data_IF_690636123936
#
_entry.id   IF_690636123936
#
_cell.length_a   1.000
_cell.length_b   1.000
_cell.length_c   1.000
_cell.angle_alpha   90.00
_cell.angle_beta   90.00
_cell.angle_gamma   90.00
#
_symmetry.space_group_name_H-M   'P 1'
#
loop_
_entity.id
_entity.type
_entity.pdbx_description
1 polymer ?
#
# COMPACT_ATOMS: atom_id res chain seq x y z
N UNK A 1 16.58 -6.47 -11.05
CA UNK A 1 17.10 -5.15 -10.92
C UNK A 1 17.05 -5.19 -9.66
N UNK A 2 17.93 -4.95 -8.24
CA UNK A 2 17.92 -4.49 -7.00
C UNK A 2 18.33 -3.21 -6.80
N UNK A 3 17.51 -2.26 -6.93
CA UNK A 3 17.87 -0.41 -6.78
C UNK A 3 18.26 -0.69 -5.33
N UNK A 4 19.47 -0.43 -4.86
CA UNK A 4 19.68 -0.12 -3.22
C UNK A 4 19.85 1.30 -3.26
N UNK A 5 19.49 2.25 -2.83
CA UNK A 5 19.29 3.29 -2.16
C UNK A 5 19.52 3.94 -0.60
N UNK A 6 20.62 4.76 -0.94
CA UNK A 6 20.66 4.77 1.12
C UNK A 6 19.75 5.83 1.74
N UNK A 7 19.85 5.67 2.85
CA UNK A 7 18.41 6.36 4.10
C UNK A 7 18.34 7.71 3.60
N UNK A 8 17.42 8.46 3.81
CA UNK A 8 16.84 9.38 3.55
C UNK A 8 17.00 9.95 1.89
N UNK A 9 17.24 9.06 1.10
CA UNK A 9 16.78 9.17 -0.33
C UNK A 9 15.14 8.90 -0.31
N UNK A 10 15.08 9.29 -1.87
CA UNK A 10 13.74 9.49 -2.70
C UNK A 10 14.25 8.04 -3.87
N UNK A 11 13.81 7.13 -3.98
CA UNK A 11 13.68 6.26 -4.57
C UNK A 11 12.58 6.11 -5.83
N UNK A 12 13.09 6.46 -7.20
CA UNK A 12 12.36 6.44 -8.43
C UNK A 12 12.73 5.12 -9.48
N UNK A 13 11.75 4.29 -9.31
CA UNK A 13 12.02 3.06 -10.14
C UNK A 13 10.88 3.18 -10.85
N UNK A 14 11.58 3.16 -12.72
CA UNK A 14 9.96 2.23 -13.90
C UNK A 14 10.30 0.74 -14.25
N UNK A 15 9.74 0.27 -13.82
CA UNK A 15 10.10 -1.60 -14.34
C UNK A 15 8.89 -1.94 -14.70
N UNK A 16 9.03 -2.94 -16.08
CA UNK A 16 7.71 -3.46 -16.87
C UNK A 16 7.95 -4.83 -15.78
N UNK A 17 8.38 -5.23 -15.92
CA UNK A 17 8.79 -7.07 -15.02
C UNK A 17 9.31 -7.32 -14.15
N UNK A 18 10.31 -6.57 -13.63
CA UNK A 18 11.54 -6.70 -12.25
C UNK A 18 10.87 -6.53 -11.18
N UNK A 19 11.21 -7.01 -10.04
CA UNK A 19 10.97 -7.06 -8.72
C UNK A 19 11.67 -5.60 -8.22
N UNK A 20 11.03 -4.93 -7.25
CA UNK A 20 11.45 -3.50 -6.62
C UNK A 20 11.12 -3.91 -5.54
N UNK A 21 12.93 -3.67 -4.53
CA UNK A 21 12.51 -3.66 -3.46
C UNK A 21 13.65 -2.41 -2.55
N UNK A 22 12.79 -1.86 -2.21
CA UNK A 22 13.17 -0.45 -0.97
C UNK A 22 13.29 -1.43 0.41
N UNK A 23 14.68 -0.65 0.79
CA UNK A 23 14.70 -1.24 2.65
C UNK A 23 14.13 -0.43 3.86
N UNK A 24 14.79 -0.18 4.56
CA UNK A 24 13.83 0.44 5.68
C UNK A 24 14.95 1.76 5.83
N UNK A 25 14.30 2.61 6.55
CA UNK A 25 14.85 4.04 6.87
C UNK A 25 14.91 4.84 5.21
N UNK A 26 13.63 4.88 4.81
CA UNK A 26 13.51 6.12 3.80
C UNK A 26 12.58 7.13 3.85
N UNK A 27 12.66 8.21 3.53
CA UNK A 27 11.95 9.27 3.39
C UNK A 27 10.66 9.27 2.71
N UNK A 28 10.68 8.84 1.28
CA UNK A 28 10.01 8.98 0.51
C UNK A 28 10.07 7.51 -0.45
N UNK A 29 9.58 6.80 -1.22
CA UNK A 29 9.53 5.93 -1.77
C UNK A 29 8.60 6.11 -3.17
N UNK A 30 8.91 6.34 -4.33
CA UNK A 30 8.40 6.36 -5.75
C UNK A 30 8.33 5.32 -6.39
N UNK A 31 7.84 3.83 -6.52
CA UNK A 31 7.66 3.11 -7.57
C UNK A 31 6.49 2.48 -8.64
N UNK A 32 7.24 2.32 -9.71
CA UNK A 32 6.32 2.76 -10.70
C UNK A 32 7.02 0.90 -11.64
N UNK A 33 5.57 0.25 -11.53
CA UNK A 33 5.51 -1.43 -12.03
C UNK A 33 4.64 -1.46 -12.85
N UNK A 34 4.80 -1.89 -13.74
CA UNK A 34 3.27 -2.95 -14.49
C UNK A 34 3.12 -4.37 -14.05
N UNK A 35 4.15 -5.42 -13.81
CA UNK A 35 3.58 -6.50 -13.96
C UNK A 35 4.74 -7.13 -12.40
N UNK A 36 5.80 -6.30 -12.19
CA UNK A 36 7.00 -6.80 -11.13
C UNK A 36 6.42 -6.75 -9.62
N UNK A 37 6.64 -7.30 -9.18
CA UNK A 37 6.12 -7.03 -7.52
C UNK A 37 6.87 -6.10 -6.62
N UNK A 38 6.61 -5.12 -6.17
CA UNK A 38 7.04 -4.00 -4.95
C UNK A 38 7.21 -4.54 -3.81
N UNK A 39 8.17 -4.49 -2.84
CA UNK A 39 7.90 -4.75 -1.66
C UNK A 39 9.52 -3.02 -1.28
N UNK A 40 8.28 -2.76 0.12
CA UNK A 40 8.99 -1.70 0.70
C UNK A 40 9.11 -1.85 2.33
N UNK A 41 9.74 -1.76 2.74
CA UNK A 41 10.29 -1.87 4.18
C UNK A 41 9.49 -0.83 4.97
N UNK A 42 10.07 -0.19 5.84
CA UNK A 42 10.04 1.08 6.79
C UNK A 42 10.28 2.35 6.19
N UNK A 43 8.71 3.04 5.90
CA UNK A 43 9.40 4.47 5.09
C UNK A 43 8.50 5.49 5.68
N UNK A 44 8.42 6.88 5.40
CA UNK A 44 7.55 7.84 6.12
C UNK A 44 6.26 8.13 4.97
N UNK A 45 7.07 8.33 3.66
CA UNK A 45 5.65 8.18 2.58
C UNK A 45 5.76 7.35 1.52
N UNK A 46 5.48 6.55 0.71
CA UNK A 46 5.43 5.48 -0.02
C UNK A 46 4.08 5.83 -0.95
N UNK A 47 4.35 6.22 -2.44
CA UNK A 47 3.64 6.14 -3.44
C UNK A 47 4.30 5.26 -4.71
N UNK A 48 3.12 4.12 -4.86
CA UNK A 48 3.38 3.25 -5.92
C UNK A 48 2.35 3.07 -6.51
N UNK A 49 2.93 2.59 -7.48
CA UNK A 49 1.98 2.55 -9.12
C UNK A 49 2.09 1.55 -9.49
N UNK A 50 1.07 0.57 -10.03
CA UNK A 50 1.30 -0.52 -11.12
C UNK A 50 0.05 -1.21 -11.48
N UNK A 51 0.21 -1.77 -12.41
CA UNK A 51 -0.82 -2.73 -13.11
C UNK A 51 -1.45 -4.11 -12.59
N UNK A 52 -0.52 -4.87 -12.84
CA UNK A 52 -0.79 -6.59 -12.23
C UNK A 52 0.27 -6.71 -11.18
N UNK A 53 1.14 -6.18 -10.93
CA UNK A 53 2.39 -6.14 -9.77
C UNK A 53 1.65 -6.31 -8.34
N UNK A 54 2.37 -7.34 -7.63
CA UNK A 54 1.57 -7.17 -5.95
C UNK A 54 2.03 -6.18 -5.04
N UNK A 55 1.35 -4.73 -4.61
CA UNK A 55 2.72 -4.20 -3.74
C UNK A 55 2.50 -4.36 -2.09
N UNK A 56 3.18 -4.69 -1.30
CA UNK A 56 3.90 -5.17 0.14
C UNK A 56 4.39 -3.77 0.50
N UNK A 57 3.92 -3.28 1.67
CA UNK A 57 4.66 -2.06 2.45
C UNK A 57 4.38 -2.40 4.02
N UNK A 58 5.99 -2.58 4.57
CA UNK A 58 6.01 -2.92 5.86
C UNK A 58 5.87 -2.29 6.74
N UNK A 59 6.13 -0.73 6.94
CA UNK A 59 5.72 0.37 7.99
C UNK A 59 5.35 1.25 6.81
N UNK A 60 4.58 2.10 7.17
CA UNK A 60 4.78 3.63 7.02
C UNK A 60 3.84 4.38 7.48
N UNK A 61 3.80 5.72 7.20
CA UNK A 61 3.29 6.63 8.22
C UNK A 61 1.79 7.04 6.62
N UNK A 62 2.11 7.49 5.49
CA UNK A 62 1.73 7.73 4.34
C UNK A 62 2.02 6.75 3.33
N UNK A 63 0.66 6.51 2.78
CA UNK A 63 0.30 5.50 2.03
C UNK A 63 -0.31 5.50 0.93
N UNK A 64 -0.15 5.77 -0.15
CA UNK A 64 -0.57 6.06 -1.47
C UNK A 64 -0.13 5.36 -2.62
N UNK A 65 -1.39 4.37 -3.03
CA UNK A 65 -1.25 3.31 -4.05
C UNK A 65 -2.40 3.10 -4.99
N UNK A 66 -1.70 2.85 -6.09
CA UNK A 66 -2.77 2.61 -7.50
C UNK A 66 -2.34 1.39 -7.72
N UNK A 67 -3.33 0.55 -8.66
CA UNK A 67 -3.39 -0.46 -8.82
C UNK A 67 -4.67 -0.92 -9.90
N UNK A 68 -4.61 -1.67 -10.76
CA UNK A 68 -5.93 -2.04 -11.84
C UNK A 68 -5.82 -3.49 -11.84
N UNK A 69 -4.98 -4.39 -11.44
CA UNK A 69 -5.27 -6.08 -11.34
C UNK A 69 -4.27 -6.14 -10.58
N UNK A 70 -4.13 -5.64 -8.93
CA UNK A 70 -3.29 -6.61 -8.22
C UNK A 70 -3.61 -6.03 -6.79
N UNK A 71 -2.76 -6.76 -5.93
CA UNK A 71 -2.39 -7.27 -4.19
C UNK A 71 -1.94 -5.51 -3.63
N UNK A 72 -2.80 -4.64 -2.84
CA UNK A 72 -2.15 -4.13 -1.69
C UNK A 72 -2.00 -4.77 -0.46
N UNK A 73 -0.69 -4.53 0.35
CA UNK A 73 -0.96 -5.19 1.09
C UNK A 73 -0.07 -4.29 2.22
N UNK A 74 -0.29 -3.46 3.46
CA UNK A 74 0.42 -2.61 4.20
C UNK A 74 -0.03 -3.28 5.46
N UNK A 75 1.05 -3.59 5.74
CA UNK A 75 1.42 -4.49 7.72
C UNK A 75 1.42 -3.45 8.71
N UNK A 76 2.28 -2.34 8.63
CA UNK A 76 1.87 -1.21 9.74
C UNK A 76 1.45 -0.21 9.47
N UNK A 77 0.20 0.52 9.13
CA UNK A 77 -0.08 1.59 8.88
C UNK A 77 -0.43 2.54 10.45
N UNK A 78 0.80 3.75 10.10
CA UNK A 78 0.66 4.30 11.36
C UNK A 78 0.19 5.86 11.26
N UNK A 79 -0.25 6.38 9.55
CA UNK A 79 -1.16 7.70 9.49
C UNK A 79 -2.55 7.53 8.51
N UNK A 80 -2.05 8.00 7.31
CA UNK A 80 -2.84 7.64 6.44
C UNK A 80 -2.84 6.88 5.27
N UNK A 81 -3.50 6.27 4.47
CA UNK A 81 -3.80 5.70 3.70
C UNK A 81 -4.77 5.31 2.58
N UNK A 82 -4.57 5.99 1.72
CA UNK A 82 -5.30 5.80 0.09
C UNK A 82 -4.24 4.96 -1.04
N UNK A 83 -5.74 3.83 -0.94
CA UNK A 83 -5.47 2.92 -1.81
C UNK A 83 -6.33 3.08 -3.08
N UNK A 84 -6.51 2.89 -4.33
CA UNK A 84 -6.97 2.61 -5.47
C UNK A 84 -6.97 1.39 -6.26
N UNK A 85 -7.70 0.94 -6.88
CA UNK A 85 -7.75 -0.36 -7.46
C UNK A 85 -8.68 -0.64 -7.92
N UNK A 86 -8.53 -1.01 -9.21
CA UNK A 86 -9.88 -1.42 -10.19
C UNK A 86 -10.15 -2.97 -9.91
N UNK A 87 -9.48 -3.51 -9.92
CA UNK A 87 -9.70 -5.30 -9.93
C UNK A 87 -8.73 -5.80 -8.87
N UNK A 88 -8.63 -6.59 -7.92
CA UNK A 88 -7.90 -7.01 -6.97
C UNK A 88 -8.20 -7.04 -5.56
N UNK A 89 -6.90 -7.16 -4.93
CA UNK A 89 -7.81 -6.99 -3.18
C UNK A 89 -6.39 -6.34 -2.44
N UNK A 90 -7.28 -5.45 -1.31
CA UNK A 90 -6.70 -4.65 -0.72
C UNK A 90 -6.53 -4.95 0.75
N UNK A 91 -5.43 -5.21 1.21
CA UNK A 91 -5.12 -5.27 2.83
C UNK A 91 -4.67 -4.29 3.53
N UNK A 92 -4.96 -3.75 4.53
CA UNK A 92 -4.83 -2.68 5.36
C UNK A 92 -4.12 -3.09 6.75
N UNK A 93 -3.38 -3.29 7.42
CA UNK A 93 -3.49 -3.29 8.95
C UNK A 93 -2.93 -1.73 9.47
N UNK A 94 -3.76 -1.66 10.63
CA UNK A 94 -3.50 -0.14 10.61
C UNK A 94 -3.28 -0.88 12.60
N UNK A 95 -2.04 -0.04 12.77
CA UNK A 95 -0.85 -0.60 14.06
C UNK A 95 -1.24 0.59 15.28
N UNK A 96 -1.94 1.66 14.55
CA UNK A 96 -2.33 2.62 15.77
C UNK A 96 -3.26 3.67 14.99
N UNK A 97 -3.35 4.45 15.44
CA UNK A 97 -4.13 5.57 15.35
C UNK A 97 -4.44 6.30 13.57
N UNK A 98 -5.31 5.75 12.74
CA UNK A 98 -5.00 6.05 11.23
C UNK A 98 -6.18 6.35 10.25
N UNK A 99 -6.06 6.64 8.78
CA UNK A 99 -7.06 6.93 8.69
C UNK A 99 -6.94 6.22 7.20
N UNK A 100 -7.96 4.86 6.95
CA UNK A 100 -7.58 4.27 5.77
C UNK A 100 -9.11 4.66 4.78
N UNK A 101 -8.53 5.45 3.58
CA UNK A 101 -9.49 5.52 2.63
C UNK A 101 -9.04 4.51 1.31
N UNK A 102 -9.99 3.64 0.95
CA UNK A 102 -9.62 2.48 -0.03
C UNK A 102 -11.26 2.25 -0.79
N UNK A 103 -10.68 2.88 -2.37
CA UNK A 103 -11.65 2.68 -3.57
C UNK A 103 -11.18 1.38 -4.27
N UNK A 104 -12.21 0.72 -4.66
CA UNK A 104 -12.09 -0.44 -5.62
C UNK A 104 -13.48 -0.41 -6.47
N UNK A 105 -13.14 -1.19 -7.76
CA UNK A 105 -14.30 -1.29 -8.59
C UNK A 105 -15.01 -2.84 -8.13
N UNK A 106 -13.76 -3.66 -8.64
CA UNK A 106 -14.35 -4.57 -8.71
C UNK A 106 -13.60 -5.89 -7.50
N UNK A 107 -13.68 -6.19 -6.19
CA UNK A 107 -12.67 -6.56 -5.62
C UNK A 107 -13.12 -6.65 -3.89
N UNK A 108 -11.80 -7.12 -3.00
CA UNK A 108 -11.92 -7.27 -1.99
C UNK A 108 -11.16 -6.33 -1.24
N UNK A 109 -12.01 -5.50 -0.49
CA UNK A 109 -11.04 -4.78 0.72
C UNK A 109 -11.08 -5.47 2.49
N UNK A 110 -10.08 -5.28 2.80
CA UNK A 110 -9.59 -6.16 4.04
C UNK A 110 -9.21 -4.79 4.56
N UNK A 111 -9.83 -4.46 5.65
CA UNK A 111 -9.02 -3.26 6.38
C UNK A 111 -8.63 -4.03 8.56
N UNK A 112 -8.10 -4.24 8.95
CA UNK A 112 -7.62 -4.88 10.11
C UNK A 112 -7.19 -3.90 10.78
N UNK A 113 -7.11 -3.80 12.36
CA UNK A 113 -6.62 -2.47 13.37
C UNK A 113 -5.89 -3.43 14.81
N UNK A 114 -4.92 -2.84 15.03
CA UNK A 114 -4.74 -3.11 16.42
C UNK A 114 -5.84 -2.91 17.52
N UNK A 115 -5.46 -3.47 18.58
CA UNK A 115 -7.04 -3.81 19.82
C UNK A 115 -5.96 -2.27 20.52
N UNK A 116 -7.35 -1.53 20.32
CA UNK A 116 -7.45 -0.16 21.08
C UNK A 116 -7.24 1.07 19.58
N UNK A 117 -7.16 0.85 18.79
CA UNK A 117 -6.27 2.17 17.56
C UNK A 117 -7.50 2.42 17.00
N UNK A 118 -7.70 3.68 16.72
CA UNK A 118 -9.05 4.61 16.16
C UNK A 118 -8.89 4.64 14.92
N UNK A 119 -9.65 3.28 13.55
CA UNK A 119 -9.36 3.54 12.43
C UNK A 119 -10.50 4.26 12.13
N UNK A 120 -10.52 4.96 11.06
CA UNK A 120 -11.10 5.80 10.45
C UNK A 120 -11.25 5.52 8.86
N UNK A 121 -12.16 4.51 8.55
CA UNK A 121 -11.83 3.37 7.52
C UNK A 121 -13.34 4.34 6.44
N UNK A 122 -12.77 5.13 5.48
CA UNK A 122 -13.65 5.47 4.26
C UNK A 122 -13.70 4.21 3.13
N UNK A 123 -14.06 3.16 2.53
CA UNK A 123 -14.33 2.24 1.52
C UNK A 123 -15.51 2.23 0.91
N UNK A 124 -15.18 2.54 -0.38
CA UNK A 124 -15.99 2.53 -1.51
C UNK A 124 -15.71 1.18 -2.28
N UNK A 125 -16.67 0.43 -2.93
CA UNK A 125 -16.61 -0.50 -4.21
C UNK A 125 -17.78 -0.45 -4.64
N UNK A 126 -17.45 -0.57 -5.93
CA UNK A 126 -18.63 -1.15 -6.84
C UNK A 126 -19.13 -2.61 -6.64
N UNK A 127 -19.03 -3.33 -6.66
CA UNK A 127 -19.10 -4.91 -6.46
C UNK A 127 -17.51 -5.54 -6.07
N UNK A 128 -18.11 -6.41 -5.17
CA UNK A 128 -16.65 -6.93 -4.01
C UNK A 128 -17.05 -7.22 -2.96
N UNK A 129 -16.30 -7.48 -1.77
CA UNK A 129 -16.63 -7.29 -0.21
C UNK A 129 -15.55 -6.69 0.44
N UNK A 130 -16.50 -6.11 1.28
CA UNK A 130 -15.20 -4.92 2.36
C UNK A 130 -15.43 -5.94 3.73
N UNK A 131 -14.40 -5.91 4.20
CA UNK A 131 -14.55 -6.21 5.26
C UNK A 131 -13.70 -5.03 5.82
N UNK A 132 -14.58 -4.45 6.95
CA UNK A 132 -13.78 -2.98 7.81
C UNK A 132 -13.95 -3.72 9.38
N UNK A 133 -12.96 -3.10 10.10
CA UNK A 133 -12.67 -3.75 11.69
C UNK A 133 -14.20 -2.55 12.37
N UNK A 134 -14.75 -3.08 13.25
CA UNK A 134 -15.64 -2.33 14.26
C UNK A 134 -14.75 -1.79 14.93
N UNK A 135 -15.65 -0.45 14.78
CA UNK A 135 -15.30 1.03 15.42
C UNK A 135 -15.59 1.07 16.96
#
# INVERSE_FOLDING_TARGET
>A
MVARVPMRSVLCTDTLSASVRAGDGLREVEAQSKSGAVEVGAVEQVSVHTISGAVRVGESADVAVKTVSGAIRVLRLTGSTQAKTVSGSVDVHAAGDSRVQVKTVSGSIEVTAADGARVQCHTKTVSGRVRAPRS
#
